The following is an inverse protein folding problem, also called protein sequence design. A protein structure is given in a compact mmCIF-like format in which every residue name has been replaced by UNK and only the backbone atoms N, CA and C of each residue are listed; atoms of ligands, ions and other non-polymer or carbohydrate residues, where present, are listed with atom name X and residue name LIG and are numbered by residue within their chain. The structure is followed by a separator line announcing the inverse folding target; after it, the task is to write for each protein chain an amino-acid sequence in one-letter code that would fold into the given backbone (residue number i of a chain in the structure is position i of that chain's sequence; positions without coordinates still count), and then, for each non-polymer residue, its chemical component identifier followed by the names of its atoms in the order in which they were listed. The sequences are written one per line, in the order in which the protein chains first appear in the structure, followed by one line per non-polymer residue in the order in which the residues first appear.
data_IF_600431372928
#
_entry.id   IF_600431372928
#
_cell.length_a   1.000
_cell.length_b   1.000
_cell.length_c   1.000
_cell.angle_alpha   90.00
_cell.angle_beta   90.00
_cell.angle_gamma   90.00
#
_symmetry.space_group_name_H-M   'P 1'
#
loop_
_entity.id
_entity.type
_entity.pdbx_description
1 polymer ?
#
# COMPACT_ATOMS: atom_id res chain seq x y z
N UNK A 1 7.13 -15.07 21.53
CA UNK A 1 6.82 -13.75 20.75
C UNK A 1 8.63 -13.37 20.79
N UNK A 2 8.80 -13.01 19.96
CA UNK A 2 10.35 -11.97 19.42
C UNK A 2 9.79 -10.41 19.59
N UNK A 3 11.46 -9.80 19.59
CA UNK A 3 11.16 -8.28 19.37
C UNK A 3 10.81 -8.16 18.11
N UNK A 4 10.92 -8.82 17.26
CA UNK A 4 10.83 -8.42 15.69
C UNK A 4 9.29 -8.53 15.34
N UNK A 5 8.90 -9.94 15.95
CA UNK A 5 7.28 -10.29 15.72
C UNK A 5 5.97 -9.59 16.59
N UNK A 6 6.90 -8.76 17.50
CA UNK A 6 5.81 -7.64 18.16
C UNK A 6 6.04 -6.27 17.17
N UNK A 7 6.60 -5.83 16.93
CA UNK A 7 7.29 -4.61 16.13
C UNK A 7 6.40 -4.67 15.05
N UNK A 8 6.63 -6.31 13.86
CA UNK A 8 5.90 -6.35 13.14
C UNK A 8 3.99 -6.12 12.93
N UNK A 9 3.50 -6.73 14.36
CA UNK A 9 2.35 -6.55 14.55
C UNK A 9 2.03 -5.43 14.64
N UNK A 10 2.37 -4.57 15.26
CA UNK A 10 2.50 -3.24 16.13
C UNK A 10 1.95 -2.18 15.01
N UNK A 11 2.84 -2.31 13.89
CA UNK A 11 2.86 -1.72 12.56
C UNK A 11 1.98 -2.23 11.30
N UNK A 12 1.47 -3.71 11.59
CA UNK A 12 0.22 -4.06 11.08
C UNK A 12 -0.94 -3.09 11.58
N UNK A 13 -1.15 -3.16 12.78
CA UNK A 13 -2.25 -2.45 13.16
C UNK A 13 -1.72 -0.98 12.89
N UNK A 14 -1.17 -0.10 12.70
CA UNK A 14 -1.20 0.96 12.19
C UNK A 14 -1.48 1.30 10.80
N UNK A 15 -0.78 0.07 9.79
CA UNK A 15 -1.31 0.09 8.54
C UNK A 15 -2.55 0.04 7.97
N UNK A 16 -3.35 -0.83 9.19
CA UNK A 16 -4.92 -1.02 8.59
C UNK A 16 -5.87 0.10 9.56
N UNK A 17 -5.46 0.68 10.58
CA UNK A 17 -5.55 1.88 11.21
C UNK A 17 -5.64 3.37 9.67
N UNK A 18 -4.31 3.38 9.13
CA UNK A 18 -4.28 3.97 7.94
C UNK A 18 -4.68 3.90 6.66
N UNK A 19 -5.23 2.37 6.45
CA UNK A 19 -5.90 2.46 5.53
C UNK A 19 -7.34 2.67 5.71
N UNK A 20 -7.99 2.26 6.74
CA UNK A 20 -9.29 3.01 7.26
C UNK A 20 -9.18 4.33 6.95
N UNK A 21 -8.64 5.33 7.32
CA UNK A 21 -8.64 6.10 7.33
C UNK A 21 -8.50 6.98 5.58
N UNK A 22 -7.96 5.98 4.83
CA UNK A 22 -7.82 6.33 3.15
C UNK A 22 -8.88 6.13 3.04
N UNK A 23 -9.60 4.90 2.96
CA UNK A 23 -10.99 4.57 2.58
C UNK A 23 -12.38 5.80 3.06
N UNK A 24 -12.43 6.44 4.02
CA UNK A 24 -13.44 7.07 4.22
C UNK A 24 -12.63 8.68 4.19
N UNK A 25 -11.21 8.74 3.16
CA UNK A 25 -11.20 9.51 2.56
C UNK A 25 -10.55 10.88 3.61
N UNK A 26 -10.32 10.42 4.94
CA UNK A 26 -9.61 11.10 5.90
C UNK A 26 -8.45 11.85 5.65
N UNK A 27 -7.93 12.44 4.95
CA UNK A 27 -6.78 13.31 4.10
C UNK A 27 -5.91 13.63 5.09
N UNK A 28 -6.34 14.35 6.91
CA UNK A 28 -5.72 14.74 7.72
C UNK A 28 -5.38 13.84 8.51
N UNK A 29 -5.87 13.01 8.75
CA UNK A 29 -5.61 11.67 9.47
C UNK A 29 -4.41 10.98 9.08
N UNK A 30 -4.79 10.24 7.77
CA UNK A 30 -3.98 9.38 6.73
C UNK A 30 -3.22 10.15 6.90
N UNK A 31 -2.80 11.89 7.01
CA UNK A 31 -1.53 12.30 7.04
C UNK A 31 -0.33 11.98 7.91
N UNK A 32 -1.39 11.70 8.90
CA UNK A 32 -0.65 11.84 10.92
C UNK A 32 -0.30 10.77 11.02
N UNK A 33 -1.02 9.22 10.17
CA UNK A 33 -1.14 7.64 9.99
C UNK A 33 0.85 7.62 9.88
N UNK A 34 0.04 8.24 8.58
CA UNK A 34 2.13 8.34 7.58
C UNK A 34 3.18 8.56 7.86
N UNK A 35 2.57 9.64 8.73
CA UNK A 35 3.99 10.26 9.48
C UNK A 35 4.48 9.15 10.43
N UNK A 36 3.73 8.75 11.01
CA UNK A 36 3.90 7.84 12.45
C UNK A 36 4.99 6.38 11.78
N UNK A 37 3.67 5.85 10.70
CA UNK A 37 4.36 4.80 9.82
C UNK A 37 5.77 4.87 9.27
N UNK A 38 6.29 6.47 9.11
CA UNK A 38 7.63 6.46 8.27
C UNK A 38 8.39 6.34 9.29
N UNK A 39 8.32 6.89 10.67
CA UNK A 39 8.97 7.24 11.71
C UNK A 39 9.61 5.44 11.97
N UNK A 40 8.24 4.64 12.23
CA UNK A 40 8.61 3.55 12.34
C UNK A 40 9.55 2.83 11.92
N UNK A 41 9.24 2.67 10.19
CA UNK A 41 9.81 2.22 9.34
C UNK A 41 11.68 2.44 9.30
N UNK A 42 12.14 3.29 10.32
CA UNK A 42 13.22 3.92 10.45
C UNK A 42 13.87 3.14 11.21
N UNK A 43 13.40 2.75 12.53
CA UNK A 43 13.73 1.85 13.44
C UNK A 43 13.94 0.32 13.30
N UNK A 44 12.68 0.02 12.54
CA UNK A 44 12.62 -1.48 12.58
C UNK A 44 12.73 -1.89 11.11
N UNK A 45 13.64 -3.51 11.16
CA UNK A 45 13.23 -4.09 9.81
C UNK A 45 12.14 -4.75 9.94
N UNK A 46 11.15 -4.76 8.74
CA UNK A 46 10.03 -5.86 8.59
C UNK A 46 10.08 -6.80 7.57
N UNK A 47 9.50 -8.17 7.90
CA UNK A 47 9.11 -8.91 6.99
C UNK A 47 8.31 -8.49 5.14
N UNK A 48 8.60 -9.33 4.90
CA UNK A 48 7.94 -9.23 3.17
C UNK A 48 6.65 -9.12 2.80
N UNK A 49 6.00 -9.66 3.96
CA UNK A 49 4.58 -9.45 4.19
C UNK A 49 4.16 -8.04 4.31
N UNK A 50 4.80 -7.51 5.47
CA UNK A 50 4.09 -6.10 6.10
C UNK A 50 5.03 -4.96 5.01
N UNK A 51 6.27 -5.45 4.35
CA UNK A 51 6.74 -5.09 3.06
C UNK A 51 5.98 -4.42 2.09
N UNK A 52 5.41 -5.59 2.18
CA UNK A 52 4.49 -5.34 0.56
C UNK A 52 2.70 -4.75 0.39
N UNK A 53 2.73 -4.80 2.19
CA UNK A 53 1.51 -4.07 2.26
C UNK A 53 1.25 -2.46 2.54
N UNK A 54 2.35 -2.57 2.82
CA UNK A 54 2.79 -0.90 3.05
C UNK A 54 2.70 -0.60 2.12
N UNK A 55 3.62 -0.77 0.75
CA UNK A 55 3.99 -0.51 -0.34
C UNK A 55 2.45 -0.07 -1.17
N UNK A 56 1.48 -1.52 -0.95
CA UNK A 56 0.09 -1.04 -1.95
C UNK A 56 -0.28 -0.15 -1.33
N UNK A 57 -0.91 0.61 0.40
CA UNK A 57 -0.99 1.28 0.90
C UNK A 57 -0.62 2.62 0.19
N UNK A 58 0.57 2.79 0.51
CA UNK A 58 1.36 3.69 0.13
C UNK A 58 1.20 4.49 -1.18
N UNK A 59 0.41 3.21 -2.36
CA UNK A 59 0.62 4.06 -3.64
C UNK A 59 -1.18 4.54 -3.89
N UNK A 60 -1.79 3.82 -2.67
CA UNK A 60 -3.50 4.29 -2.53
C UNK A 60 -3.69 5.37 -1.80
N UNK A 61 -2.64 5.94 -0.68
CA UNK A 61 -2.39 6.62 0.04
C UNK A 61 -2.38 8.20 -1.58
N UNK A 62 -1.14 8.11 -2.13
CA UNK A 62 -0.73 8.71 -3.19
C UNK A 62 -1.93 9.12 -4.09
N UNK A 63 -2.90 8.33 -4.67
CA UNK A 63 -3.56 8.39 -5.52
C UNK A 63 -5.24 9.09 -4.25
N UNK A 64 -5.30 9.23 -3.65
CA UNK A 64 -6.33 9.76 -2.24
C UNK A 64 -5.59 11.19 -2.41
N UNK A 65 -4.16 12.15 -1.97
CA UNK A 65 -3.64 12.91 -1.89
C UNK A 65 -2.83 13.77 -3.06
N UNK A 66 -2.43 13.11 -4.22
CA UNK A 66 -1.84 13.63 -5.23
C UNK A 66 -1.93 12.86 -6.57
N UNK A 67 -3.36 12.11 -6.51
CA UNK A 67 -3.81 11.82 -7.71
C UNK A 67 -3.61 12.13 -9.46
N UNK A 68 -2.93 13.38 -9.71
CA UNK A 68 -2.47 14.05 -10.25
C UNK A 68 -0.92 13.29 -10.87
N UNK A 69 -0.18 13.56 -10.11
CA UNK A 69 1.43 13.07 -10.23
C UNK A 69 1.28 11.55 -10.47
N UNK A 70 0.51 10.80 -10.74
CA UNK A 70 0.44 9.30 -11.26
C UNK A 70 0.82 8.91 -12.26
N UNK A 71 1.91 8.19 -12.65
CA UNK A 71 2.39 8.12 -13.68
C UNK A 71 2.57 6.39 -14.09
N UNK A 72 2.61 6.38 -15.23
CA UNK A 72 2.60 4.95 -15.97
C UNK A 72 3.74 4.01 -14.78
N UNK A 73 4.68 4.53 -14.25
CA UNK A 73 5.98 4.02 -13.28
C UNK A 73 5.60 4.19 -11.58
N UNK A 74 4.20 4.64 -11.58
CA UNK A 74 3.63 4.72 -9.94
C UNK A 74 3.48 3.40 -9.21
N UNK A 75 3.04 2.23 -9.83
CA UNK A 75 3.11 1.12 -9.81
C UNK A 75 4.11 0.09 -10.07
N UNK A 76 5.33 0.80 -10.63
CA UNK A 76 6.24 -0.39 -10.71
C UNK A 76 7.52 -1.10 -9.54
N UNK A 77 7.19 0.09 -8.39
CA UNK A 77 7.67 -0.47 -7.43
C UNK A 77 6.73 -1.51 -6.46
N UNK A 78 6.08 -2.27 -7.22
CA UNK A 78 5.17 -2.81 -6.24
C UNK A 78 5.01 -4.17 -7.38
N UNK A 79 5.50 -4.09 -8.86
CA UNK A 79 5.19 -5.26 -9.47
C UNK A 79 6.98 -5.94 -9.33
N UNK A 80 7.56 -4.67 -9.03
CA UNK A 80 9.35 -5.44 -8.62
C UNK A 80 9.30 -6.75 -7.62
N UNK A 81 8.19 -6.88 -7.18
CA UNK A 81 7.91 -7.81 -6.17
C UNK A 81 7.50 -9.43 -6.72
N UNK A 82 8.71 -10.48 -7.40
CA UNK A 82 8.43 -11.18 -7.89
C UNK A 82 7.71 -12.27 -6.78
N UNK A 83 6.59 -13.10 -7.44
CA UNK A 83 5.78 -13.66 -6.54
C UNK A 83 4.92 -13.80 -5.59
N UNK A 84 5.14 -12.50 -5.18
CA UNK A 84 4.43 -12.26 -3.77
C UNK A 84 3.00 -11.66 -3.73
N UNK A 85 2.30 -11.65 -5.01
CA UNK A 85 0.79 -12.40 -5.16
C UNK A 85 0.21 -13.49 -4.94
N UNK A 86 1.16 -14.55 -5.29
CA UNK A 86 0.79 -15.35 -5.18
C UNK A 86 0.79 -16.47 -3.65
N UNK A 87 2.40 -15.73 -3.11
CA UNK A 87 2.68 -15.93 -1.99
C UNK A 87 1.53 -15.15 -0.51
N UNK A 88 1.02 -14.46 -0.97
CA UNK A 88 0.43 -13.86 -0.24
C UNK A 88 -1.12 -13.07 -0.48
N UNK A 89 -1.96 -14.55 -1.27
CA UNK A 89 -2.97 -14.43 -1.25
C UNK A 89 -4.13 -13.62 -0.93
N UNK A 90 -3.77 -12.98 0.38
CA UNK A 90 -5.06 -12.11 1.51
C UNK A 90 -4.53 -10.67 0.64
N UNK A 91 -3.83 -10.28 0.15
CA UNK A 91 -3.22 -9.02 -0.52
C UNK A 91 -3.48 -8.85 -1.92
N UNK A 92 -3.99 -10.07 -2.33
CA UNK A 92 -4.13 -10.02 -4.03
C UNK A 92 -5.29 -9.18 -4.28
N UNK A 93 -6.21 -9.46 -3.48
CA UNK A 93 -7.32 -7.95 -3.74
C UNK A 93 -7.31 -6.80 -4.10
N UNK A 94 -5.99 -6.28 -2.83
CA UNK A 94 -5.58 -5.12 -2.65
C UNK A 94 -4.69 -4.61 -4.03
N UNK A 95 -3.84 -5.67 -4.42
CA UNK A 95 -3.00 -5.54 -5.56
C UNK A 95 -4.13 -5.04 -6.74
N UNK A 96 -4.53 -5.94 -7.14
CA UNK A 96 -5.54 -6.10 -8.31
C UNK A 96 -6.30 -4.97 -8.49
N UNK A 97 -7.02 -4.44 -7.01
CA UNK A 97 -8.00 -3.36 -7.24
C UNK A 97 -7.28 -2.09 -7.60
N UNK A 98 -5.93 -2.19 -7.18
CA UNK A 98 -4.80 -1.05 -6.77
C UNK A 98 -4.68 -0.49 -8.17
N UNK A 99 -3.87 -1.89 -9.20
CA UNK A 99 -3.32 -1.68 -10.55
C UNK A 99 -4.66 -1.47 -11.49
N UNK A 100 -6.35 -1.75 -11.21
CA UNK A 100 -7.22 -1.49 -11.66
C UNK A 100 -7.09 0.25 -11.86
N UNK A 101 -7.15 0.88 -10.24
CA UNK A 101 -7.23 2.06 -10.04
C UNK A 101 -6.02 2.96 -11.44
N UNK A 102 -4.68 2.31 -11.12
CA UNK A 102 -3.27 2.80 -11.57
C UNK A 102 -3.73 2.81 -13.33
N UNK A 103 -4.40 1.53 -13.70
CA UNK A 103 -5.04 1.80 -15.24
C UNK A 103 -5.94 2.39 -15.41
N UNK A 104 -6.91 2.80 -14.48
CA UNK A 104 -8.10 4.17 -14.83
C UNK A 104 -7.55 5.54 -14.85
N UNK A 105 -6.17 5.95 -13.85
CA UNK A 105 -5.95 6.98 -13.85
C UNK A 105 -4.89 7.59 -15.31
N UNK A 106 -4.57 6.31 -15.69
CA UNK A 106 -4.21 6.65 -17.04
C UNK A 106 -4.71 6.14 -18.70
N UNK A 107 -5.90 5.78 -18.43
CA UNK A 107 -7.52 6.06 -19.45
C UNK A 107 -7.49 4.65 -20.38
N UNK A 108 -6.61 4.02 -19.49
CA UNK A 108 -6.23 2.29 -20.14
C UNK A 108 -7.46 1.57 -19.58
N UNK A 109 -8.40 2.06 -19.94
CA UNK A 109 -9.96 1.05 -19.71
C UNK A 109 -9.68 -0.60 -19.80
N UNK A 110 -9.15 -0.90 -20.93
CA UNK A 110 -9.03 -2.45 -21.42
C UNK A 110 -8.22 -2.99 -20.38
N UNK A 111 -7.05 -2.68 -19.74
CA UNK A 111 -6.36 -3.54 -18.70
C UNK A 111 -6.73 -2.80 -17.49
N UNK A 112 -7.68 -2.28 -16.92
CA UNK A 112 -8.26 -1.84 -15.98
C UNK A 112 -9.29 -3.00 -15.62
N UNK A 113 -9.99 -3.68 -16.46
CA UNK A 113 -11.09 -4.10 -16.54
C UNK A 113 -10.44 -5.69 -16.56
N UNK A 114 -8.71 -6.03 -16.34
CA UNK A 114 -8.74 -7.45 -16.69
C UNK A 114 -8.01 -7.42 -14.95
N UNK A 115 -8.34 -6.50 -13.94
CA UNK A 115 -7.75 -6.84 -13.06
C UNK A 115 -8.94 -6.36 -12.22
#
# INVERSE_FOLDING_TARGET
MTVQEKSNKQLMELLHEWYEEIRLYHVKEAKQTYLQIKERLKEIEIDQYVSFYYSLLNFRYKVLVDGMSITKDSFNQIEKLPNIKEEFSFLAYYYYFFKAIHSTILANYNEAKTH
#
